data_IF_604168916115
#
_entry.id   IF_604168916115
#
_cell.length_a   1.000
_cell.length_b   1.000
_cell.length_c   1.000
_cell.angle_alpha   90.00
_cell.angle_beta   90.00
_cell.angle_gamma   90.00
#
_symmetry.space_group_name_H-M   'P 1'
#
loop_
_entity.id
_entity.type
_entity.pdbx_description
1 polymer ?
#
# COMPACT_ATOMS: atom_id res chain seq x y z
N UNK A 1 -80.57 -40.11 -7.26
CA UNK A 1 -79.80 -40.39 -6.34
C UNK A 1 -78.57 -39.34 -7.15
N UNK A 2 -78.28 -38.37 -6.43
CA UNK A 2 -77.05 -37.72 -6.98
C UNK A 2 -75.43 -37.74 -6.38
N UNK A 3 -74.88 -38.47 -7.36
CA UNK A 3 -73.57 -38.46 -6.81
C UNK A 3 -72.97 -37.17 -6.02
N UNK A 4 -72.02 -37.72 -4.77
CA UNK A 4 -71.27 -36.62 -4.52
C UNK A 4 -70.21 -35.82 -4.87
N UNK A 5 -70.05 -34.90 -5.47
CA UNK A 5 -69.17 -33.99 -6.22
C UNK A 5 -67.75 -34.00 -5.19
N UNK A 6 -67.02 -34.79 -5.55
CA UNK A 6 -65.24 -35.23 -4.98
C UNK A 6 -64.99 -33.74 -5.08
N UNK A 7 -64.70 -33.12 -3.89
CA UNK A 7 -64.05 -31.90 -3.35
C UNK A 7 -62.84 -32.74 -3.79
N UNK A 8 -62.25 -31.64 -4.58
CA UNK A 8 -60.85 -31.60 -5.26
C UNK A 8 -59.74 -31.25 -3.73
N UNK A 9 -58.68 -32.19 -2.81
CA UNK A 9 -58.25 -31.92 -2.09
C UNK A 9 -57.44 -30.43 -2.08
N UNK A 10 -57.44 -29.66 -1.73
CA UNK A 10 -57.02 -28.35 -1.24
C UNK A 10 -55.61 -28.96 -0.96
N UNK A 11 -54.56 -28.57 -1.82
CA UNK A 11 -52.94 -29.04 -1.51
C UNK A 11 -52.75 -28.28 -0.20
N UNK A 12 -52.40 -29.18 0.46
CA UNK A 12 -52.18 -28.43 1.68
C UNK A 12 -50.75 -27.39 1.68
N UNK A 13 -50.82 -25.78 2.62
CA UNK A 13 -49.65 -25.28 1.96
C UNK A 13 -48.15 -25.75 2.18
N UNK A 14 -48.06 -26.68 3.02
CA UNK A 14 -46.30 -27.69 2.53
C UNK A 14 -46.26 -28.43 1.51
N UNK A 15 -47.32 -28.55 1.14
CA UNK A 15 -47.11 -29.20 0.08
C UNK A 15 -46.79 -28.79 -1.29
N UNK A 16 -47.49 -27.02 -1.48
CA UNK A 16 -47.75 -25.93 -2.27
C UNK A 16 -45.75 -25.63 -2.42
N UNK A 17 -45.35 -25.86 -1.00
CA UNK A 17 -44.27 -25.49 -0.68
C UNK A 17 -43.01 -26.23 -0.93
N UNK A 18 -43.25 -27.28 -1.34
CA UNK A 18 -42.34 -28.62 -1.78
C UNK A 18 -42.40 -28.69 -3.08
N UNK A 19 -43.72 -28.29 -3.85
CA UNK A 19 -43.22 -28.46 -5.48
C UNK A 19 -43.22 -27.44 -6.27
N UNK A 20 -42.47 -25.93 -4.97
CA UNK A 20 -42.25 -24.95 -6.03
C UNK A 20 -41.20 -24.89 -6.61
N UNK A 21 -41.19 -24.92 -7.94
CA UNK A 21 -39.81 -25.45 -9.08
C UNK A 21 -38.76 -24.45 -8.46
N UNK A 22 -39.13 -23.14 -8.37
CA UNK A 22 -37.89 -22.53 -7.73
C UNK A 22 -36.83 -23.24 -6.12
N UNK A 23 -38.17 -23.61 -5.18
CA UNK A 23 -37.60 -24.44 -3.81
C UNK A 23 -36.46 -25.52 -4.64
N UNK A 24 -37.18 -26.65 -5.68
CA UNK A 24 -37.10 -27.75 -5.71
C UNK A 24 -35.35 -27.45 -6.85
N UNK A 25 -35.24 -26.60 -7.31
CA UNK A 25 -34.04 -26.10 -8.08
C UNK A 25 -32.90 -25.80 -7.23
N UNK A 26 -33.55 -25.13 -6.27
CA UNK A 26 -32.36 -24.40 -5.09
C UNK A 26 -32.10 -25.80 -4.23
N UNK A 27 -32.53 -26.54 -3.88
CA UNK A 27 -32.24 -27.61 -3.04
C UNK A 27 -31.33 -28.90 -3.72
N UNK A 28 -31.69 -29.04 -5.22
CA UNK A 28 -30.87 -29.69 -6.19
C UNK A 28 -29.38 -28.72 -6.28
N UNK A 29 -29.10 -27.32 -6.09
CA UNK A 29 -27.74 -26.89 -6.24
C UNK A 29 -27.44 -26.43 -4.89
N UNK A 30 -27.97 -26.66 -3.84
CA UNK A 30 -27.63 -26.49 -2.70
C UNK A 30 -27.15 -28.42 -1.99
N UNK A 31 -26.30 -28.78 -2.11
CA UNK A 31 -26.07 -30.07 -1.46
C UNK A 31 -25.16 -30.12 -0.82
N UNK A 32 -24.81 -30.99 0.25
CA UNK A 32 -23.75 -31.62 0.75
C UNK A 32 -23.31 -29.89 1.88
N UNK A 33 -23.82 -29.19 2.29
CA UNK A 33 -23.94 -27.81 2.89
C UNK A 33 -23.07 -26.51 1.45
N UNK A 34 -23.18 -27.37 0.60
CA UNK A 34 -22.37 -26.60 -0.61
C UNK A 34 -23.45 -26.18 -1.82
N UNK A 35 -23.14 -25.18 -2.40
CA UNK A 35 -23.99 -24.65 -4.28
C UNK A 35 -23.01 -24.94 -4.97
N UNK A 36 -23.74 -26.02 -6.03
CA UNK A 36 -22.77 -26.59 -6.91
C UNK A 36 -21.69 -26.07 -7.84
N UNK A 37 -22.29 -24.40 -8.06
CA UNK A 37 -21.17 -23.41 -8.57
C UNK A 37 -20.12 -23.45 -8.01
N UNK A 38 -20.02 -23.28 -6.47
CA UNK A 38 -18.69 -23.49 -5.84
C UNK A 38 -17.92 -24.60 -5.77
N UNK A 39 -18.10 -25.73 -5.87
CA UNK A 39 -17.43 -27.14 -5.84
C UNK A 39 -16.47 -26.83 -6.30
N UNK A 40 -16.32 -26.04 -8.15
CA UNK A 40 -15.25 -25.96 -8.75
C UNK A 40 -14.19 -25.50 -8.42
N UNK A 41 -14.76 -24.09 -7.12
CA UNK A 41 -13.80 -23.55 -6.87
C UNK A 41 -12.54 -24.10 -5.94
N UNK A 42 -13.67 -24.55 -4.75
CA UNK A 42 -13.23 -25.68 -3.44
C UNK A 42 -12.23 -26.55 -4.52
N UNK A 43 -12.49 -27.19 -5.47
CA UNK A 43 -11.39 -28.15 -6.10
C UNK A 43 -10.29 -27.57 -6.47
N UNK A 44 -10.29 -26.08 -7.42
CA UNK A 44 -9.18 -25.48 -7.73
C UNK A 44 -8.01 -25.16 -6.96
N UNK A 45 -8.78 -24.66 -6.10
CA UNK A 45 -8.51 -24.78 -4.50
C UNK A 45 -7.33 -25.54 -4.23
N UNK A 46 -8.14 -26.41 -3.87
CA UNK A 46 -7.44 -27.97 -3.21
C UNK A 46 -6.15 -28.42 -4.11
N UNK A 47 -6.07 -28.44 -5.38
CA UNK A 47 -5.59 -28.56 -6.67
C UNK A 47 -4.32 -27.80 -6.85
N UNK A 48 -4.62 -26.30 -5.61
CA UNK A 48 -3.13 -25.40 -5.48
C UNK A 48 -3.17 -24.64 -6.93
N UNK A 49 -4.10 -24.92 -7.14
CA UNK A 49 -4.24 -23.62 -8.96
C UNK A 49 -3.74 -22.44 -8.28
N UNK A 50 -2.64 -21.94 -9.35
CA UNK A 50 -1.63 -20.53 -8.68
C UNK A 50 -2.95 -19.33 -8.75
N UNK A 51 -3.22 -18.49 -8.00
CA UNK A 51 -4.28 -17.48 -7.34
C UNK A 51 -3.72 -16.63 -8.55
N UNK A 52 -4.98 -15.79 -9.27
CA UNK A 52 -4.47 -14.62 -10.27
C UNK A 52 -3.80 -13.75 -9.40
N UNK A 53 -4.08 -13.53 -7.62
CA UNK A 53 -3.74 -12.38 -6.92
C UNK A 53 -2.71 -13.02 -6.37
N UNK A 54 -1.84 -12.02 -5.77
CA UNK A 54 -0.68 -12.41 -4.77
C UNK A 54 -1.43 -12.32 -3.16
N UNK A 55 -1.05 -13.90 -2.89
CA UNK A 55 -1.12 -14.55 -1.39
C UNK A 55 -1.39 -12.42 -0.46
N UNK A 56 -0.51 -11.81 -0.50
CA UNK A 56 0.14 -10.67 0.50
C UNK A 56 -1.60 -9.69 0.49
N UNK A 57 -2.18 -10.06 -1.22
CA UNK A 57 -3.11 -8.89 -1.26
C UNK A 57 -4.30 -9.61 -0.86
N UNK A 58 -4.55 -10.37 -0.65
CA UNK A 58 -6.12 -11.18 -0.31
C UNK A 58 -6.17 -11.34 1.19
N UNK A 59 -4.98 -10.77 2.01
CA UNK A 59 -4.88 -11.14 3.54
C UNK A 59 -5.10 -12.33 4.13
N UNK A 60 -4.76 -13.51 3.63
CA UNK A 60 -4.46 -14.58 4.10
C UNK A 60 -3.20 -14.99 4.36
N UNK A 61 -3.03 -16.03 5.70
CA UNK A 61 -1.46 -16.39 5.72
C UNK A 61 -1.13 -17.52 4.87
N UNK A 62 -1.96 -18.09 4.13
CA UNK A 62 -1.07 -19.16 2.96
C UNK A 62 -2.43 -19.37 2.06
N UNK A 63 -1.58 -19.49 0.26
CA UNK A 63 -2.53 -19.80 -0.20
C UNK A 63 -3.76 -21.55 0.07
N UNK A 64 -2.98 -22.17 1.47
CA UNK A 64 -3.65 -22.99 2.00
C UNK A 64 -4.57 -22.65 2.96
N UNK A 65 -4.57 -21.22 2.63
CA UNK A 65 -6.04 -20.71 3.74
C UNK A 65 -7.63 -21.14 2.76
N UNK A 66 -8.61 -22.28 3.32
CA UNK A 66 -9.75 -21.52 3.05
C UNK A 66 -10.39 -20.66 2.76
N UNK A 67 -10.10 -19.73 3.15
CA UNK A 67 -10.42 -17.81 2.98
C UNK A 67 -9.74 -17.45 1.49
N UNK A 68 -8.77 -18.34 1.10
CA UNK A 68 -8.47 -17.88 -0.45
C UNK A 68 -9.64 -17.99 -1.69
N UNK A 69 -11.19 -18.92 -0.85
CA UNK A 69 -12.10 -19.41 -1.63
C UNK A 69 -12.91 -17.71 -1.70
N UNK A 70 -13.38 -17.22 -0.76
CA UNK A 70 -13.80 -15.96 -0.28
C UNK A 70 -13.64 -15.14 -0.79
N UNK A 71 -11.84 -14.94 -0.30
CA UNK A 71 -11.09 -13.44 -0.88
C UNK A 71 -10.70 -12.94 -2.47
N UNK A 72 -10.61 -14.51 -3.04
CA UNK A 72 -10.54 -14.22 -4.37
C UNK A 72 -11.98 -13.83 -4.80
N UNK A 73 -13.33 -14.61 -4.41
CA UNK A 73 -14.29 -13.80 -4.63
C UNK A 73 -14.86 -12.34 -4.84
N UNK A 74 -14.53 -11.70 -3.76
CA UNK A 74 -14.27 -10.84 -2.94
C UNK A 74 -13.39 -9.65 -4.50
N UNK A 75 -12.06 -10.24 -4.22
CA UNK A 75 -11.07 -9.43 -5.04
C UNK A 75 -11.71 -9.52 -6.42
N UNK A 76 -12.07 -10.24 -7.02
CA UNK A 76 -13.11 -10.13 -8.38
C UNK A 76 -14.03 -9.53 -8.78
N UNK A 77 -15.00 -9.18 -7.21
CA UNK A 77 -16.47 -8.13 -7.07
C UNK A 77 -17.41 -9.22 -7.66
N UNK A 78 -16.92 -10.68 -6.90
CA UNK A 78 -18.27 -11.49 -7.27
C UNK A 78 -19.29 -11.73 -6.49
N UNK A 79 -20.19 -10.35 -6.13
CA UNK A 79 -20.77 -10.43 -4.73
C UNK A 79 -21.88 -11.58 -4.80
N UNK A 80 -22.40 -12.38 -5.88
CA UNK A 80 -23.58 -13.31 -6.02
C UNK A 80 -22.47 -14.64 -5.25
N UNK A 81 -21.51 -14.83 -5.76
CA UNK A 81 -20.26 -16.26 -4.97
C UNK A 81 -20.37 -15.72 -3.73
N UNK A 82 -20.07 -14.37 -3.47
CA UNK A 82 -19.92 -14.06 -1.66
C UNK A 82 -21.00 -14.17 -1.37
N UNK A 83 -22.15 -13.95 -1.71
CA UNK A 83 -23.60 -14.10 -0.85
C UNK A 83 -23.74 -15.86 -0.43
N UNK A 84 -23.34 -16.63 -2.07
CA UNK A 84 -23.38 -17.96 -1.42
C UNK A 84 -22.56 -18.78 -0.45
N UNK A 85 -21.58 -17.89 -0.72
CA UNK A 85 -20.33 -18.93 0.34
C UNK A 85 -20.61 -18.44 1.81
N UNK A 86 -21.23 -17.11 2.29
CA UNK A 86 -22.03 -16.88 3.50
C UNK A 86 -22.95 -17.92 3.78
N UNK A 87 -23.72 -17.97 2.49
CA UNK A 87 -25.11 -19.16 3.09
C UNK A 87 -25.11 -20.64 3.22
N UNK A 88 -23.40 -20.68 3.27
CA UNK A 88 -23.06 -21.83 3.27
C UNK A 88 -22.33 -22.30 4.95
N UNK A 89 -22.45 -21.36 6.05
CA UNK A 89 -21.95 -20.96 6.96
C UNK A 89 -20.69 -21.31 7.23
N UNK A 90 -19.58 -21.32 6.13
CA UNK A 90 -17.87 -22.45 6.16
C UNK A 90 -17.28 -21.30 7.38
N UNK A 91 -17.76 -20.52 7.83
CA UNK A 91 -16.74 -19.51 8.75
C UNK A 91 -15.58 -19.04 7.96
N UNK A 92 -15.59 -18.88 7.03
CA UNK A 92 -14.56 -18.25 6.41
C UNK A 92 -14.76 -16.54 6.13
N UNK A 93 -15.47 -15.41 6.57
CA UNK A 93 -15.62 -14.27 6.98
C UNK A 93 -15.02 -13.96 8.21
N UNK A 94 -13.80 -12.83 8.17
CA UNK A 94 -13.53 -12.34 9.17
C UNK A 94 -13.27 -10.99 8.78
N UNK A 95 -12.64 -9.96 9.67
CA UNK A 95 -12.80 -9.06 9.16
C UNK A 95 -11.12 -8.02 7.92
N UNK A 96 -10.88 -9.06 7.66
CA UNK A 96 -9.62 -9.17 6.40
C UNK A 96 -10.79 -9.71 5.31
N UNK A 97 -12.02 -9.85 5.41
CA UNK A 97 -12.53 -10.02 3.94
C UNK A 97 -13.28 -9.00 3.49
N UNK A 98 -13.44 -7.47 4.85
CA UNK A 98 -13.71 -6.16 4.34
C UNK A 98 -12.42 -5.52 3.79
N UNK A 99 -11.09 -6.23 4.84
CA UNK A 99 -10.35 -5.01 4.50
C UNK A 99 -9.86 -5.84 3.08
N UNK A 100 -10.08 -6.96 2.41
CA UNK A 100 -9.49 -7.33 1.03
C UNK A 100 -10.42 -6.69 0.13
N UNK A 101 -11.85 -6.40 0.67
CA UNK A 101 -13.09 -5.65 -0.36
C UNK A 101 -12.51 -4.17 -0.49
N UNK A 102 -12.13 -3.94 0.39
CA UNK A 102 -11.22 -1.97 0.50
C UNK A 102 -10.39 -2.09 -0.34
N UNK A 103 -9.22 -3.10 -0.14
CA UNK A 103 -7.86 -2.97 -1.31
C UNK A 103 -8.59 -2.88 -2.88
N UNK A 104 -9.41 -3.60 -3.02
CA UNK A 104 -9.68 -4.07 -4.54
C UNK A 104 -11.32 -3.35 -4.65
N UNK A 105 -11.61 -2.56 -3.90
CA UNK A 105 -12.54 -1.46 -4.60
C UNK A 105 -13.89 -1.92 -4.55
N UNK A 106 -14.00 -2.58 -3.97
CA UNK A 106 -15.81 -3.59 -4.10
C UNK A 106 -16.57 -2.89 -2.80
N UNK A 107 -17.00 -1.65 -3.18
CA UNK A 107 -17.73 -0.89 -2.54
C UNK A 107 -19.19 -1.36 -2.40
N UNK A 108 -19.51 -2.10 -3.19
CA UNK A 108 -20.97 -2.84 -2.99
C UNK A 108 -20.73 -4.04 -1.69
N UNK A 109 -19.66 -4.63 -1.90
CA UNK A 109 -19.40 -5.59 -0.92
C UNK A 109 -18.76 -4.97 0.19
N UNK A 110 -18.29 -3.63 0.56
CA UNK A 110 -17.83 -3.26 1.98
C UNK A 110 -19.32 -2.76 2.30
N UNK A 111 -19.91 -2.44 1.82
CA UNK A 111 -21.28 -1.95 1.92
C UNK A 111 -22.17 -3.31 2.81
N UNK A 112 -22.23 -4.35 2.25
CA UNK A 112 -23.16 -5.46 2.85
C UNK A 112 -22.40 -6.08 3.62
N UNK A 113 -21.23 -6.65 4.00
CA UNK A 113 -20.59 -6.86 5.17
C UNK A 113 -20.74 -6.12 6.11
N UNK A 114 -20.61 -5.10 5.94
CA UNK A 114 -20.65 -3.69 7.09
C UNK A 114 -22.18 -3.78 7.76
N UNK A 115 -23.28 -4.04 6.31
CA UNK A 115 -24.79 -4.33 7.13
C UNK A 115 -25.09 -5.23 7.85
N UNK A 116 -24.36 -6.74 7.60
CA UNK A 116 -24.34 -7.96 8.59
C UNK A 116 -23.91 -8.17 9.41
N UNK A 117 -22.73 -6.24 9.99
CA UNK A 117 -22.69 -6.68 11.40
C UNK A 117 -21.21 -6.67 11.34
N UNK A 118 -20.50 -7.40 10.44
CA UNK A 118 -19.07 -7.47 10.32
C UNK A 118 -18.35 -5.94 10.75
N UNK A 119 -17.34 -6.17 10.91
CA UNK A 119 -16.13 -5.51 11.30
C UNK A 119 -15.13 -5.08 10.29
N UNK A 120 -14.21 -4.02 10.27
CA UNK A 120 -12.76 -3.97 9.42
C UNK A 120 -11.79 -3.98 10.62
N UNK A 121 -10.77 -4.23 9.80
CA UNK A 121 -9.70 -3.30 10.55
C UNK A 121 -9.13 -2.29 9.87
N UNK A 122 -7.99 -1.66 10.71
CA UNK A 122 -7.39 -0.19 10.45
C UNK A 122 -6.72 -0.84 8.96
N UNK A 123 -6.51 -2.03 8.48
CA UNK A 123 -6.36 -1.99 7.10
C UNK A 123 -7.16 -1.71 5.87
N UNK A 124 -8.59 -2.09 6.15
CA UNK A 124 -9.58 -1.43 5.16
C UNK A 124 -9.39 0.00 4.71
N UNK A 125 -9.29 0.98 5.18
CA UNK A 125 -8.84 2.35 5.26
C UNK A 125 -7.66 2.50 4.69
N UNK A 126 -6.59 1.94 5.30
CA UNK A 126 -5.55 2.21 4.25
C UNK A 126 -5.50 1.55 3.25
N UNK A 127 -5.98 0.50 2.67
CA UNK A 127 -5.55 -0.07 1.49
C UNK A 127 -6.61 0.79 1.01
N UNK A 128 -7.82 1.10 1.37
CA UNK A 128 -9.07 2.06 0.33
C UNK A 128 -8.17 3.11 -0.24
N UNK A 129 -7.14 3.64 0.57
CA UNK A 129 -6.45 5.11 0.66
C UNK A 129 -5.22 4.44 -0.73
N UNK A 130 -4.79 4.09 -0.25
CA UNK A 130 -3.46 3.10 -1.22
C UNK A 130 -3.49 2.98 -2.81
N UNK A 131 -4.87 2.20 -2.64
CA UNK A 131 -5.64 1.91 -4.41
C UNK A 131 -6.55 2.57 -4.89
N UNK A 132 -6.44 3.94 -4.28
CA UNK A 132 -7.90 5.01 -4.74
C UNK A 132 -9.03 5.07 -4.37
N UNK A 133 -8.98 4.27 -3.54
CA UNK A 133 -11.11 4.06 -3.62
C UNK A 133 -11.79 4.98 -2.37
N UNK A 134 -11.72 6.24 -2.93
CA UNK A 134 -12.11 7.81 -2.33
C UNK A 134 -13.32 7.12 -1.92
N UNK A 135 -14.38 6.11 -2.29
CA UNK A 135 -15.65 6.18 -1.87
C UNK A 135 -15.59 5.07 -0.85
N UNK A 136 -14.98 3.99 -0.75
CA UNK A 136 -14.57 3.27 0.73
C UNK A 136 -14.28 3.85 1.62
N UNK A 137 -13.22 4.74 1.13
CA UNK A 137 -12.59 5.83 2.07
C UNK A 137 -13.58 6.40 3.01
N UNK A 138 -14.28 7.62 2.45
CA UNK A 138 -15.56 8.10 2.93
C UNK A 138 -16.42 7.48 3.81
N UNK A 139 -16.73 6.13 3.21
CA UNK A 139 -17.99 5.57 3.39
C UNK A 139 -17.53 4.89 4.83
N UNK A 140 -15.82 4.48 5.43
CA UNK A 140 -15.52 4.06 6.46
C UNK A 140 -15.14 4.95 7.06
N UNK A 141 -14.77 6.12 7.18
CA UNK A 141 -14.60 7.55 7.69
C UNK A 141 -15.79 8.01 8.18
N UNK A 142 -16.96 7.96 7.54
CA UNK A 142 -18.34 8.08 8.38
C UNK A 142 -18.77 7.61 9.25
N UNK A 143 -18.27 6.45 8.97
CA UNK A 143 -18.77 5.37 10.03
C UNK A 143 -18.16 5.29 11.34
N UNK A 144 -16.86 6.38 11.47
CA UNK A 144 -15.63 6.43 12.46
C UNK A 144 -15.01 5.14 12.85
N UNK A 145 -14.78 4.24 11.27
CA UNK A 145 -13.74 3.64 11.50
C UNK A 145 -12.02 4.34 11.25
N UNK A 146 -10.95 3.20 12.13
CA UNK A 146 -9.91 3.93 12.31
C UNK A 146 -8.71 3.82 10.47
N UNK A 147 -7.61 4.75 10.87
CA UNK A 147 -6.85 4.39 9.52
C UNK A 147 -5.34 4.74 10.24
N UNK A 148 -4.37 4.16 9.60
CA UNK A 148 -2.73 4.28 10.48
C UNK A 148 -2.32 5.83 9.69
N UNK A 149 -1.01 5.97 9.97
CA UNK A 149 -0.30 6.70 9.24
C UNK A 149 -0.09 6.29 7.60
N UNK A 150 -0.07 4.62 7.27
CA UNK A 150 -0.03 3.94 6.24
C UNK A 150 -0.83 4.52 5.06
N UNK A 151 -2.51 5.05 5.79
CA UNK A 151 -3.56 5.67 4.77
C UNK A 151 -2.70 6.42 3.78
N UNK A 152 -2.19 7.73 4.35
CA UNK A 152 -1.42 8.80 3.82
C UNK A 152 -0.03 8.56 3.01
N UNK A 153 0.52 7.96 3.46
CA UNK A 153 1.49 7.05 2.91
C UNK A 153 1.70 6.63 1.75
N UNK A 154 0.65 5.39 1.57
CA UNK A 154 0.18 4.67 0.21
C UNK A 154 -0.52 5.33 -0.05
N UNK A 155 -1.17 6.30 -0.11
CA UNK A 155 -1.83 7.56 -1.07
C UNK A 155 -0.96 8.26 -1.46
N UNK A 156 -0.03 8.80 -0.97
CA UNK A 156 0.89 9.28 -1.74
C UNK A 156 1.82 8.99 -2.67
N UNK A 157 2.37 7.46 -2.49
CA UNK A 157 3.12 6.77 -3.26
C UNK A 157 3.02 6.28 -4.03
N UNK A 158 1.60 6.16 -4.22
CA UNK A 158 0.51 6.00 -5.60
C UNK A 158 -0.14 7.32 -6.30
N UNK A 159 0.34 8.74 -5.90
CA UNK A 159 -0.07 10.02 -6.37
C UNK A 159 -1.79 10.24 -5.89
N UNK A 160 -2.43 9.97 -4.99
CA UNK A 160 -3.55 10.28 -5.02
C UNK A 160 -4.11 11.43 -4.13
N UNK A 161 -3.22 12.13 -5.13
CA UNK A 161 -3.49 13.92 -4.14
C UNK A 161 -4.88 14.20 -3.93
N UNK A 162 -5.91 13.39 -3.54
CA UNK A 162 -7.44 13.78 -3.26
C UNK A 162 -7.54 13.19 -2.58
N UNK A 163 -7.17 11.78 -2.13
CA UNK A 163 -6.79 11.21 -0.98
C UNK A 163 -6.04 11.69 -0.07
N UNK A 164 -4.88 12.19 -0.28
CA UNK A 164 -3.97 12.98 0.51
C UNK A 164 -4.68 14.03 1.21
N UNK A 165 -5.56 15.13 0.10
CA UNK A 165 -6.09 16.03 0.88
C UNK A 165 -7.40 15.56 1.81
N UNK A 166 -8.19 14.89 1.54
CA UNK A 166 -8.95 14.12 2.55
C UNK A 166 -8.24 13.78 3.82
N UNK A 167 -7.74 13.14 3.97
CA UNK A 167 -7.01 12.64 4.77
C UNK A 167 -5.85 14.19 5.66
N UNK A 168 -5.51 15.03 5.37
CA UNK A 168 -5.20 16.04 5.86
C UNK A 168 -6.03 16.94 6.33
N UNK A 169 -7.11 17.03 5.70
CA UNK A 169 -8.32 17.91 6.49
C UNK A 169 -9.30 16.77 7.14
N UNK A 170 -9.48 15.98 7.42
CA UNK A 170 -10.80 15.21 8.01
C UNK A 170 -9.89 14.17 9.10
N UNK A 171 -8.50 14.06 9.00
CA UNK A 171 -8.01 13.05 9.83
C UNK A 171 -6.87 13.22 10.58
N UNK A 172 -6.03 13.28 11.72
CA UNK A 172 -5.60 13.39 13.09
C UNK A 172 -4.10 12.56 12.54
N UNK A 173 -4.16 11.21 12.54
CA UNK A 173 -3.12 10.43 11.84
C UNK A 173 -1.76 11.21 11.55
N UNK A 174 -2.09 11.34 10.67
CA UNK A 174 -0.86 12.16 9.70
C UNK A 174 -0.02 11.53 8.92
N UNK A 175 1.00 11.60 8.62
CA UNK A 175 2.03 10.49 7.75
C UNK A 175 3.48 10.43 8.65
N UNK A 176 4.27 9.90 8.09
CA UNK A 176 5.41 9.76 8.18
C UNK A 176 6.68 10.64 7.23
N UNK A 177 8.10 10.79 7.40
CA UNK A 177 8.33 11.12 5.98
C UNK A 177 8.47 10.27 4.86
N UNK A 178 8.25 9.10 4.61
CA UNK A 178 8.03 7.93 3.89
C UNK A 178 7.14 8.60 2.53
N UNK A 179 5.83 9.12 3.39
CA UNK A 179 5.22 10.08 2.43
C UNK A 179 5.84 10.86 1.20
N UNK A 180 6.78 12.13 1.30
CA UNK A 180 7.18 12.54 0.97
C UNK A 180 8.31 11.97 -0.11
N UNK A 181 9.09 10.67 0.70
CA UNK A 181 10.17 10.21 0.40
C UNK A 181 9.87 9.27 -0.91
N UNK A 182 8.26 8.71 -0.53
CA UNK A 182 7.71 7.69 -2.02
C UNK A 182 6.55 8.59 -2.62
N UNK A 183 6.22 9.50 -2.64
CA UNK A 183 6.05 10.24 -3.65
C UNK A 183 6.75 10.77 -4.65
N UNK A 184 8.16 11.51 -4.10
CA UNK A 184 9.28 11.78 -5.02
C UNK A 184 9.87 10.67 -5.72
N UNK A 185 10.08 9.26 -4.97
CA UNK A 185 10.48 8.67 -5.96
C UNK A 185 9.57 8.02 -7.01
N UNK A 186 8.40 8.34 -6.94
CA UNK A 186 7.71 7.85 -7.97
C UNK A 186 6.97 8.98 -8.88
N UNK A 187 7.60 10.25 -8.71
CA UNK A 187 7.78 11.38 -9.65
C UNK A 187 6.07 12.25 -9.04
N UNK A 188 5.17 11.78 -8.18
CA UNK A 188 4.21 12.90 -8.03
C UNK A 188 4.17 13.93 -7.37
N UNK A 189 4.74 14.84 -8.49
CA UNK A 189 5.14 16.42 -7.93
C UNK A 189 3.85 17.22 -7.35
N UNK A 190 2.77 16.73 -7.61
CA UNK A 190 1.88 17.33 -6.80
C UNK A 190 1.60 16.84 -5.45
N UNK A 191 1.69 15.70 -5.50
CA UNK A 191 1.87 15.33 -3.42
C UNK A 191 2.75 15.66 -2.92
N UNK A 192 4.31 15.80 -3.60
CA UNK A 192 5.68 16.42 -2.82
C UNK A 192 4.91 17.70 -2.28
N UNK A 193 4.17 19.05 -3.45
CA UNK A 193 4.09 19.78 -3.22
C UNK A 193 3.17 20.22 -2.33
N UNK A 194 1.88 19.31 -2.27
CA UNK A 194 1.00 19.22 -0.96
C UNK A 194 1.58 19.05 0.20
N UNK A 195 2.30 17.96 0.30
CA UNK A 195 2.88 17.79 1.66
C UNK A 195 4.08 18.58 2.21
N UNK A 196 4.86 19.16 1.16
CA UNK A 196 5.71 20.14 2.06
C UNK A 196 5.12 21.44 2.56
N UNK A 197 3.80 21.68 1.54
CA UNK A 197 3.23 23.19 2.01
C UNK A 197 2.31 23.08 3.55
N UNK A 198 1.88 21.77 3.18
CA UNK A 198 0.82 21.50 4.16
C UNK A 198 1.43 20.81 5.52
N UNK A 199 2.33 19.62 5.21
CA UNK A 199 2.47 19.28 6.48
C UNK A 199 3.76 19.47 7.10
N UNK A 200 4.11 18.77 8.03
CA UNK A 200 5.63 19.57 9.31
C UNK A 200 6.55 18.47 9.64
N UNK A 201 6.20 16.73 8.62
CA UNK A 201 7.21 15.94 8.49
C UNK A 201 7.95 15.37 7.99
N UNK A 202 8.17 16.73 6.54
CA UNK A 202 9.12 16.21 5.54
C UNK A 202 9.36 15.53 5.49
N UNK A 203 10.80 15.27 4.62
CA UNK A 203 11.01 13.93 3.93
C UNK A 203 12.13 13.55 4.95
N UNK A 204 13.28 13.04 4.22
CA UNK A 204 14.46 12.13 4.43
C UNK A 204 15.59 12.47 3.33
N UNK A 205 16.77 12.22 3.31
CA UNK A 205 17.50 12.48 2.21
C UNK A 205 17.41 11.17 1.49
N UNK A 206 16.52 10.29 1.65
CA UNK A 206 16.02 9.26 0.66
C UNK A 206 15.10 9.64 -0.20
N UNK A 207 14.05 10.91 -0.32
CA UNK A 207 13.79 11.69 -1.02
C UNK A 207 14.40 12.09 -2.41
N UNK A 208 15.48 12.63 -2.27
CA UNK A 208 16.56 13.15 -3.39
C UNK A 208 16.72 11.78 -4.20
N UNK A 209 17.94 10.87 -3.38
CA UNK A 209 18.06 9.43 -3.89
C UNK A 209 17.03 8.79 -4.46
N UNK A 210 16.02 8.67 -4.29
CA UNK A 210 15.40 7.48 -4.96
C UNK A 210 14.94 8.79 -6.22
N UNK A 211 14.08 9.64 -6.22
CA UNK A 211 13.66 10.71 -7.15
C UNK A 211 14.95 10.79 -8.63
N UNK A 212 15.75 10.87 -7.98
CA UNK A 212 17.30 10.40 -8.73
C UNK A 212 17.33 9.25 -9.38
N UNK A 213 17.26 8.32 -8.71
CA UNK A 213 17.47 7.18 -9.22
C UNK A 213 16.54 6.30 -10.35
N UNK A 214 15.31 7.04 -9.87
CA UNK A 214 13.89 7.06 -11.05
C UNK A 214 14.05 8.31 -12.14
N UNK A 215 15.10 8.94 -12.00
CA UNK A 215 14.95 10.13 -13.30
C UNK A 215 14.14 11.40 -13.17
N UNK A 216 13.67 11.34 -11.83
CA UNK A 216 12.62 12.42 -11.63
C UNK A 216 13.36 14.04 -11.70
N UNK A 217 13.58 14.37 -12.24
CA UNK A 217 14.38 15.72 -12.37
C UNK A 217 13.54 16.63 -11.87
N UNK A 218 12.56 16.78 -12.04
CA UNK A 218 11.74 18.31 -11.16
C UNK A 218 11.67 17.93 -9.60
N UNK A 219 11.11 16.42 -9.21
CA UNK A 219 11.75 16.09 -7.84
C UNK A 219 12.91 16.41 -7.49
N UNK A 220 14.47 16.22 -8.03
CA UNK A 220 15.39 16.48 -7.43
C UNK A 220 15.89 17.80 -7.63
N UNK A 221 15.45 18.74 -8.56
CA UNK A 221 15.22 20.05 -8.64
C UNK A 221 14.38 20.81 -7.22
N UNK A 222 12.81 20.52 -7.07
CA UNK A 222 11.83 21.09 -6.05
C UNK A 222 13.40 20.84 -4.76
N UNK A 223 13.48 19.35 -4.22
CA UNK A 223 13.67 19.33 -2.96
C UNK A 223 15.54 19.90 -3.20
N UNK A 224 16.14 20.09 -3.74
CA UNK A 224 17.46 21.00 -3.92
C UNK A 224 17.18 22.21 -3.61
N UNK A 225 16.28 22.96 -4.20
CA UNK A 225 15.78 24.37 -3.79
C UNK A 225 15.41 24.54 -2.42
N UNK A 226 13.83 23.31 -2.16
CA UNK A 226 13.29 23.97 -0.99
C UNK A 226 13.59 22.91 0.46
N UNK A 227 14.62 21.97 -0.01
CA UNK A 227 14.81 21.44 1.46
C UNK A 227 16.30 21.28 2.24
N UNK A 228 16.45 20.92 3.08
CA UNK A 228 17.71 21.21 3.52
C UNK A 228 18.57 19.27 3.98
N UNK A 229 17.81 18.51 4.47
CA UNK A 229 18.19 16.87 4.25
C UNK A 229 18.79 16.53 3.16
N UNK A 230 19.27 17.35 2.11
CA UNK A 230 19.92 17.13 0.75
C UNK A 230 20.48 15.46 -0.15
N UNK A 231 21.00 14.72 -0.26
CA UNK A 231 21.16 13.60 -0.90
C UNK A 231 22.61 12.75 -0.29
N UNK A 232 22.35 11.93 -0.51
CA UNK A 232 24.19 10.75 -0.85
C UNK A 232 24.37 10.58 -1.79
N UNK A 233 25.45 9.85 -1.91
CA UNK A 233 25.74 9.04 -3.30
C UNK A 233 24.82 8.32 -3.91
N UNK A 234 24.08 7.65 -3.58
CA UNK A 234 23.15 6.99 -3.81
C UNK A 234 22.69 7.58 -5.22
N UNK A 235 22.27 9.17 -5.26
CA UNK A 235 21.27 9.99 -5.84
C UNK A 235 22.09 9.48 -7.26
N UNK A 236 23.24 9.82 -7.27
CA UNK A 236 24.15 10.23 -8.75
C UNK A 236 24.58 8.74 -9.21
N UNK A 237 25.02 7.35 -8.27
CA UNK A 237 24.68 6.16 -8.54
C UNK A 237 23.29 5.76 -8.92
N UNK A 238 22.77 6.16 -8.41
CA UNK A 238 21.46 5.20 -8.90
C UNK A 238 20.54 5.72 -10.28
N UNK A 239 20.84 7.14 -10.67
CA UNK A 239 21.16 7.74 -11.49
C UNK A 239 21.51 7.52 -12.88
N UNK A 240 23.13 7.21 -12.37
CA UNK A 240 23.95 6.48 -13.45
C UNK A 240 23.64 5.20 -13.84
N UNK A 241 22.97 4.08 -13.13
CA UNK A 241 22.56 2.93 -13.33
C UNK A 241 21.85 2.94 -13.93
N UNK A 242 20.61 3.47 -13.78
CA UNK A 242 19.15 3.64 -14.65
C UNK A 242 18.93 4.59 -15.88
N UNK A 243 20.54 5.52 -16.20
CA UNK A 243 20.55 6.14 -17.57
C UNK A 243 20.08 7.59 -17.21
N UNK A 244 20.07 8.30 -16.67
CA UNK A 244 19.35 10.09 -16.17
C UNK A 244 19.75 10.44 -16.47
N UNK A 245 21.02 10.66 -17.33
CA UNK A 245 21.97 11.56 -17.74
C UNK A 245 21.79 13.22 -17.57
N UNK A 246 20.59 13.84 -17.44
CA UNK A 246 19.94 15.36 -17.04
C UNK A 246 20.13 15.10 -15.36
N UNK A 247 19.66 14.43 -14.74
CA UNK A 247 19.55 13.90 -13.33
C UNK A 247 21.46 13.78 -12.84
N UNK A 248 22.08 13.07 -13.78
CA UNK A 248 23.38 12.91 -13.48
C UNK A 248 24.03 14.50 -13.78
N UNK A 249 23.83 15.05 -14.57
CA UNK A 249 24.46 16.68 -14.66
C UNK A 249 24.39 17.57 -13.84
N UNK A 250 22.70 17.73 -13.44
CA UNK A 250 22.40 18.80 -12.37
C UNK A 250 22.92 18.13 -11.32
N UNK A 251 22.93 16.72 -10.42
CA UNK A 251 23.62 16.75 -9.36
C UNK A 251 25.38 16.86 -9.22
N UNK A 252 25.70 17.33 -10.57
CA UNK A 252 27.08 17.45 -10.60
C UNK A 252 27.47 18.66 -10.41
N UNK A 253 26.39 19.64 -10.83
CA UNK A 253 26.58 20.93 -10.80
C UNK A 253 25.78 21.42 -9.33
N UNK A 254 25.09 21.26 -8.50
CA UNK A 254 24.51 21.55 -7.64
C UNK A 254 25.08 20.93 -6.45
N UNK A 255 25.52 19.50 -6.32
CA UNK A 255 25.71 18.66 -4.93
C UNK A 255 27.14 18.67 -5.38
N UNK A 256 27.66 17.88 -3.71
CA UNK A 256 29.22 18.14 -3.15
C UNK A 256 29.05 16.46 -2.88
N UNK A 257 28.00 15.75 -2.84
CA UNK A 257 28.38 14.22 -2.68
C UNK A 257 28.90 13.58 -3.62
N UNK A 258 29.01 13.23 -4.89
CA UNK A 258 29.44 13.15 -6.05
C UNK A 258 28.63 11.64 -6.32
N UNK A 259 29.74 10.81 -6.94
CA UNK A 259 29.54 9.43 -6.95
C UNK A 259 30.01 8.27 -6.04
N UNK A 260 29.88 6.80 -5.95
CA UNK A 260 30.94 5.84 -5.73
C UNK A 260 31.71 5.44 -7.15
N UNK A 261 32.66 4.81 -7.19
CA UNK A 261 33.17 3.98 -8.31
C UNK A 261 32.25 3.43 -9.00
N UNK A 262 30.99 2.51 -8.58
CA UNK A 262 30.32 1.44 -8.73
C UNK A 262 29.44 2.80 -9.90
N UNK A 263 29.34 4.31 -9.67
CA UNK A 263 27.93 4.67 -10.19
C UNK A 263 28.87 4.24 -12.35
N UNK A 264 29.88 4.41 -12.50
CA UNK A 264 30.20 4.66 -14.08
C UNK A 264 30.64 3.07 -14.48
N UNK A 265 30.54 2.01 -13.50
CA UNK A 265 30.43 0.73 -13.72
C UNK A 265 29.81 0.19 -14.27
N UNK A 266 28.39 0.77 -13.20
CA UNK A 266 26.60 0.28 -13.62
C UNK A 266 26.22 0.64 -14.50
N UNK A 267 26.71 2.20 -14.78
CA UNK A 267 26.06 2.83 -16.17
C UNK A 267 26.87 2.15 -17.45
N UNK A 268 28.01 1.61 -17.58
CA UNK A 268 28.31 0.61 -18.74
C UNK A 268 27.44 -0.32 -18.56
N UNK A 269 27.77 -1.26 -17.24
CA UNK A 269 26.89 -2.34 -17.39
C UNK A 269 25.49 -2.26 -17.69
N UNK A 270 24.88 -1.16 -17.97
CA UNK A 270 23.43 -1.12 -18.21
C UNK A 270 23.55 -0.65 -19.69
N UNK A 271 24.33 -0.50 -20.06
CA UNK A 271 24.70 0.17 -21.76
C UNK A 271 24.46 1.86 -21.76
N UNK A 272 24.73 2.24 -20.46
CA UNK A 272 24.74 4.20 -20.43
C UNK A 272 25.88 4.64 -20.78
N UNK A 273 26.59 4.53 -22.19
CA UNK A 273 27.81 4.89 -22.55
C UNK A 273 27.83 6.27 -22.63
N UNK A 274 27.41 7.44 -22.14
CA UNK A 274 27.47 8.68 -22.41
C UNK A 274 27.74 9.25 -20.76
N UNK A 275 26.69 8.25 -19.99
CA UNK A 275 27.15 8.68 -18.68
C UNK A 275 28.28 8.23 -18.05
N UNK A 276 28.98 6.85 -18.18
CA UNK A 276 29.84 6.12 -18.06
C UNK A 276 31.45 7.35 -18.07
N UNK A 277 31.44 7.89 -20.04
CA UNK A 277 32.04 8.53 -20.24
C UNK A 277 32.40 9.78 -19.38
N UNK A 278 31.19 10.68 -19.06
CA UNK A 278 31.01 11.86 -18.05
C UNK A 278 31.48 11.85 -17.04
N UNK A 279 30.90 10.26 -16.38
CA UNK A 279 31.30 10.17 -14.84
C UNK A 279 32.89 9.65 -14.66
N UNK A 280 33.45 9.41 -16.12
CA UNK A 280 34.66 8.97 -16.33
C UNK A 280 35.62 10.44 -15.72
N UNK A 281 35.37 11.36 -16.76
CA UNK A 281 36.08 13.13 -16.88
C UNK A 281 35.92 13.41 -15.70
N UNK A 282 34.78 13.55 -15.41
CA UNK A 282 34.19 14.79 -13.96
C UNK A 282 34.51 14.14 -12.98
N UNK A 283 35.28 12.07 -12.27
CA UNK A 283 35.27 12.39 -11.43
C UNK A 283 36.54 11.23 -11.14
N UNK A 284 37.43 10.94 -11.93
CA UNK A 284 38.41 10.20 -12.06
C UNK A 284 38.35 8.94 -11.43
N UNK A 285 37.20 8.29 -11.68
CA UNK A 285 36.92 7.14 -11.18
C UNK A 285 37.79 6.10 -10.74
N UNK A 286 38.77 6.25 -11.31
CA UNK A 286 40.27 5.06 -11.32
C UNK A 286 40.63 5.44 -10.02
N UNK A 287 41.07 6.80 -9.24
CA UNK A 287 41.78 7.07 -8.05
C UNK A 287 40.80 7.59 -6.54
N UNK A 288 39.18 7.29 -6.67
CA UNK A 288 38.87 7.83 -5.75
C UNK A 288 38.79 6.24 -4.54
N UNK A 289 39.31 6.60 -2.89
CA UNK A 289 39.45 5.44 -1.72
C UNK A 289 38.36 4.90 -1.55
N UNK A 290 38.51 3.23 -1.43
CA UNK A 290 37.44 2.65 -1.08
C UNK A 290 36.52 2.95 0.08
N UNK A 291 35.71 3.29 0.56
CA UNK A 291 34.83 4.38 1.17
C UNK A 291 35.04 3.54 2.85
N UNK A 292 36.15 3.69 3.63
CA UNK A 292 36.32 3.47 5.37
C UNK A 292 37.00 4.53 5.47
N UNK A 293 36.02 5.86 5.57
CA UNK A 293 36.44 6.65 6.86
C UNK A 293 35.26 6.49 7.68
N UNK A 294 36.17 5.86 8.72
CA UNK A 294 36.19 5.68 10.34
C UNK A 294 35.57 7.14 10.91
N UNK A 295 33.91 7.26 11.37
CA UNK A 295 33.60 8.41 12.35
C UNK A 295 34.63 8.78 13.08
N UNK A 296 35.22 9.89 12.65
CA UNK A 296 36.05 10.84 13.17
C UNK A 296 35.04 10.67 14.92
N UNK A 297 35.90 10.22 15.63
CA UNK A 297 35.14 10.37 17.45
C UNK A 297 36.17 11.79 17.78
N UNK A 298 35.30 12.78 17.56
CA UNK A 298 35.51 14.54 18.10
C UNK A 298 36.28 13.93 19.10
N UNK A 299 37.37 14.34 19.42
CA UNK A 299 38.03 13.87 21.06
C UNK A 299 37.31 15.10 21.31
N UNK A 300 36.23 15.17 22.58
CA UNK A 300 36.65 16.48 23.39
C UNK A 300 37.64 16.35 24.51
N UNK A 301 38.20 17.69 23.87
CA UNK A 301 39.52 17.96 24.81
C UNK A 301 38.38 18.09 26.72
N UNK A 302 39.39 17.44 27.70
CA UNK A 302 38.32 17.42 28.53
C UNK A 302 38.70 19.24 29.24
N UNK A 303 37.01 19.89 29.63
CA UNK A 303 37.17 21.41 29.67
C UNK A 303 38.01 21.16 30.99
N UNK A 304 38.94 21.53 31.53
CA UNK A 304 39.40 21.74 32.95
C UNK A 304 38.28 23.15 33.19
N UNK A 305 37.58 22.03 34.72
CA UNK A 305 36.83 22.86 35.65
C UNK A 305 37.73 24.33 36.48
N UNK A 306 37.48 25.92 36.23
CA UNK A 306 38.05 26.72 37.04
C UNK A 306 37.65 25.85 38.68
N UNK A 307 38.40 26.06 39.30
CA UNK A 307 38.29 25.84 40.65
C UNK A 307 38.19 27.67 41.37
N UNK A 308 37.69 27.36 42.02
CA UNK A 308 37.19 28.83 43.05
C UNK A 308 35.66 29.17 43.45
N UNK A 309 34.79 29.73 44.54
CA UNK A 309 35.30 29.67 45.61
C UNK A 309 34.07 29.05 46.42
N UNK A 310 34.25 28.42 47.51
CA UNK A 310 34.08 28.64 48.86
C UNK A 310 32.46 28.76 49.22
N UNK A 311 31.77 27.65 50.23
CA UNK A 311 30.47 28.02 50.98
C UNK A 311 31.01 28.82 51.71
N UNK A 312 29.81 30.11 52.27
CA UNK A 312 29.66 30.35 53.74
C UNK A 312 27.93 30.09 53.17
N UNK A 313 27.21 29.41 54.01
CA UNK A 313 27.23 29.77 55.47
C UNK A 313 26.17 31.16 56.07
N UNK A 314 25.20 31.56 56.14
CA UNK A 314 24.56 32.33 57.11
C UNK A 314 23.21 32.53 57.13
N UNK A 315 22.36 32.19 58.41
CA UNK A 315 21.11 32.30 58.56
C UNK A 315 19.72 32.02 57.63
#
# INVERSE_FOLDING_TARGET
MQSPKRHKPTMQASLRVLVDPNLMVTIAQFQHGLFEDLRGRFAAWRAATVSAFPQRDLFVASHNDRRVVLHEAIARGEIGVVWRLEACNLDLTTPAAMDCAARYGRAEIVAWLHDQGYDCTTEAMDAAATHGHMTILQFLHARGKNCTVNAMVGASEHGRLDIVRFLHTHRSEGCTVRAMDYAARNGHMDVVRFLHTHRREGCSAVAMDFAAAHGHLEAVRFLHAQRVEGCSTYAMDGAARNGHLAVVQFLQAHRREGCTRKAAVAAQRHGHKEIATFLKTHYQVDTLPSASRKLQKKRLAPRSLPRLLRVQSIM
#
